data_IF_511778750201
#
_entry.id   IF_511778750201
#
_cell.length_a   1.000
_cell.length_b   1.000
_cell.length_c   1.000
_cell.angle_alpha   90.00
_cell.angle_beta   90.00
_cell.angle_gamma   90.00
#
_symmetry.space_group_name_H-M   'P 1'
#
loop_
_entity.id
_entity.type
_entity.pdbx_description
1 polymer ?
#
# COMPACT_ATOMS: atom_id res chain seq x y z
N UNK A 1 16.37 -21.85 -47.58
CA UNK A 1 16.30 -20.44 -47.48
C UNK A 1 16.26 -19.94 -46.09
N UNK A 2 16.72 -21.28 -45.21
CA UNK A 2 15.72 -20.99 -43.43
C UNK A 2 16.52 -20.21 -42.77
N UNK A 3 17.92 -20.18 -42.82
CA UNK A 3 18.53 -19.59 -41.27
C UNK A 3 18.85 -18.28 -41.36
N UNK A 4 18.05 -17.08 -42.19
CA UNK A 4 17.98 -15.95 -42.12
C UNK A 4 16.98 -15.28 -41.11
N UNK A 5 15.14 -16.52 -41.43
CA UNK A 5 14.44 -16.46 -41.13
C UNK A 5 14.23 -17.00 -39.40
N UNK A 6 15.01 -18.20 -39.22
CA UNK A 6 15.28 -18.54 -37.78
C UNK A 6 16.17 -17.85 -37.14
N UNK A 7 17.13 -16.93 -37.48
CA UNK A 7 17.82 -16.25 -36.85
C UNK A 7 17.17 -14.79 -36.21
N UNK A 8 16.55 -14.19 -37.31
CA UNK A 8 15.82 -13.47 -37.06
C UNK A 8 14.54 -13.42 -35.83
N UNK A 9 14.20 -14.51 -36.03
CA UNK A 9 13.36 -15.09 -34.63
C UNK A 9 13.95 -15.03 -33.29
N UNK A 10 14.87 -15.69 -33.13
CA UNK A 10 16.46 -15.71 -32.03
C UNK A 10 16.39 -14.49 -31.50
N UNK A 11 16.63 -13.11 -32.68
CA UNK A 11 16.67 -12.09 -32.16
C UNK A 11 15.68 -11.62 -31.87
N UNK A 12 14.54 -11.27 -32.26
CA UNK A 12 13.34 -10.95 -31.57
C UNK A 12 12.82 -11.26 -30.38
N UNK A 13 12.98 -12.60 -30.35
CA UNK A 13 13.13 -13.34 -28.79
C UNK A 13 13.66 -12.71 -27.74
N UNK A 14 15.10 -12.52 -28.07
CA UNK A 14 16.11 -12.03 -26.90
C UNK A 14 15.58 -10.55 -27.11
N UNK A 15 15.23 -9.61 -27.60
CA UNK A 15 15.13 -8.20 -27.79
C UNK A 15 13.95 -8.22 -26.57
N UNK A 16 12.81 -8.69 -26.61
CA UNK A 16 11.39 -8.48 -26.26
C UNK A 16 11.50 -9.73 -24.70
N UNK A 17 12.45 -10.49 -24.51
CA UNK A 17 13.33 -10.77 -23.39
C UNK A 17 13.57 -9.84 -22.58
N UNK A 18 14.81 -8.73 -23.06
CA UNK A 18 15.54 -8.03 -22.79
C UNK A 18 14.72 -6.98 -21.94
N UNK A 19 13.51 -6.50 -22.64
CA UNK A 19 12.50 -5.30 -22.74
C UNK A 19 11.52 -5.71 -21.22
N UNK A 20 11.26 -6.85 -20.97
CA UNK A 20 10.58 -7.30 -20.36
C UNK A 20 11.12 -7.51 -19.07
N UNK A 21 12.67 -7.64 -19.34
CA UNK A 21 13.11 -8.14 -17.95
C UNK A 21 13.24 -6.53 -17.54
N UNK A 22 13.75 -5.13 -18.32
CA UNK A 22 13.77 -3.63 -18.37
C UNK A 22 12.81 -3.35 -17.45
N UNK A 23 11.56 -3.44 -17.95
CA UNK A 23 10.52 -3.35 -17.68
C UNK A 23 9.86 -3.92 -15.79
N UNK A 24 10.46 -4.82 -15.31
CA UNK A 24 9.81 -5.60 -14.81
C UNK A 24 11.00 -4.70 -13.66
N UNK A 25 12.33 -4.69 -13.86
CA UNK A 25 13.43 -3.61 -13.32
C UNK A 25 12.78 -2.26 -12.58
N UNK A 26 12.24 -1.50 -13.55
CA UNK A 26 11.56 -0.25 -13.59
C UNK A 26 10.00 -0.35 -12.96
N UNK A 27 9.57 -1.23 -12.98
CA UNK A 27 8.24 -1.31 -12.07
C UNK A 27 8.60 -1.69 -10.33
N UNK A 28 9.93 -2.86 -10.10
CA UNK A 28 10.02 -2.90 -8.52
C UNK A 28 10.72 -1.83 -8.16
N UNK A 29 11.98 -0.61 -9.24
CA UNK A 29 12.33 0.05 -8.58
C UNK A 29 11.18 1.60 -8.28
N UNK A 30 10.44 1.56 -8.87
CA UNK A 30 9.04 2.40 -8.36
C UNK A 30 8.52 1.73 -7.25
N UNK A 31 8.32 0.60 -7.27
CA UNK A 31 7.23 -0.01 -5.75
C UNK A 31 8.17 0.15 -4.52
N UNK A 32 9.69 -0.05 -4.75
CA UNK A 32 10.73 -0.16 -3.55
C UNK A 32 10.57 1.75 -3.68
N UNK A 33 10.35 2.67 -4.24
CA UNK A 33 10.76 4.11 -3.98
C UNK A 33 9.39 4.41 -3.41
N UNK A 34 8.30 3.88 -3.85
CA UNK A 34 6.76 3.96 -3.23
C UNK A 34 7.09 3.31 -1.71
N UNK A 35 7.14 2.53 -1.47
CA UNK A 35 7.49 1.83 -0.23
C UNK A 35 8.03 2.68 0.89
N UNK A 36 9.27 3.07 0.46
CA UNK A 36 10.13 4.53 1.18
C UNK A 36 9.26 5.72 1.64
N UNK A 37 8.15 6.14 0.36
CA UNK A 37 7.47 6.92 0.47
C UNK A 37 5.91 7.01 1.61
N UNK A 38 5.57 5.71 1.97
CA UNK A 38 4.91 4.96 2.87
C UNK A 38 5.51 5.09 3.88
N UNK A 39 6.97 4.34 4.23
CA UNK A 39 7.65 4.23 5.41
C UNK A 39 7.96 5.72 5.70
N UNK A 40 8.38 6.55 5.47
CA UNK A 40 8.55 8.17 5.91
C UNK A 40 7.29 8.67 6.46
N UNK A 41 6.28 8.10 6.06
CA UNK A 41 4.73 8.36 6.52
C UNK A 41 4.31 7.65 7.97
N UNK A 42 4.76 6.44 8.33
CA UNK A 42 4.69 5.51 9.46
C UNK A 42 4.36 6.18 10.62
N UNK A 43 5.58 7.25 11.42
CA UNK A 43 5.26 8.05 12.32
C UNK A 43 3.79 8.94 12.60
N UNK A 44 3.41 9.56 11.95
CA UNK A 44 2.54 10.65 11.71
C UNK A 44 0.93 9.22 11.16
N UNK A 45 1.13 8.13 10.91
CA UNK A 45 0.14 7.68 10.42
C UNK A 45 -0.24 6.40 11.74
N UNK A 46 0.78 6.10 12.39
CA UNK A 46 0.83 5.59 13.59
C UNK A 46 0.29 6.82 15.00
N UNK A 47 0.30 7.58 14.57
CA UNK A 47 0.09 8.73 15.85
C UNK A 47 -1.36 8.86 15.89
N UNK A 48 -1.87 9.15 14.42
CA UNK A 48 -3.26 9.56 13.93
C UNK A 48 -4.18 8.20 13.92
N UNK A 49 -3.93 7.06 13.87
CA UNK A 49 -4.08 5.92 14.53
C UNK A 49 -4.39 5.66 16.27
N UNK A 50 -3.55 5.34 16.21
CA UNK A 50 -3.26 5.85 18.10
C UNK A 50 -4.42 6.54 18.86
N UNK A 51 -4.15 7.88 18.60
CA UNK A 51 -4.98 8.85 18.48
C UNK A 51 -6.77 8.92 18.58
N UNK A 52 -7.40 7.41 17.57
CA UNK A 52 -8.62 7.14 17.70
C UNK A 52 -8.87 6.25 18.86
N UNK A 53 -7.77 5.70 19.37
CA UNK A 53 -7.95 4.62 20.22
C UNK A 53 -8.84 5.00 21.61
N UNK A 54 -9.75 4.60 21.91
CA UNK A 54 -10.79 4.63 23.24
C UNK A 54 -11.90 5.98 22.60
N UNK A 55 -12.00 6.29 21.00
CA UNK A 55 -13.15 6.92 20.28
C UNK A 55 -14.10 5.69 19.95
N UNK A 56 -15.15 6.48 20.45
CA UNK A 56 -16.33 6.18 19.68
C UNK A 56 -16.48 6.21 17.98
N UNK A 57 -15.88 5.52 17.21
CA UNK A 57 -16.46 6.23 15.98
C UNK A 57 -17.35 4.59 15.49
N UNK A 58 -18.52 4.98 14.68
CA UNK A 58 -19.66 3.85 14.34
C UNK A 58 -18.86 2.86 13.19
N UNK A 59 -19.15 1.54 13.40
CA UNK A 59 -18.82 0.14 12.62
C UNK A 59 -17.78 -1.37 12.87
N UNK A 60 -18.61 -1.88 13.25
CA UNK A 60 -18.93 -3.42 13.67
C UNK A 60 -17.55 -3.70 13.44
N UNK A 61 -16.89 -3.80 14.93
CA UNK A 61 -15.51 -4.49 15.19
C UNK A 61 -14.24 -3.93 14.64
N UNK A 62 -14.33 -2.96 14.86
CA UNK A 62 -13.11 -1.64 14.07
C UNK A 62 -11.99 -1.60 14.81
N UNK A 63 -12.08 -1.03 16.17
CA UNK A 63 -10.49 -0.74 17.01
C UNK A 63 -9.71 -1.93 16.83
N UNK A 64 -9.28 -3.16 16.59
CA UNK A 64 -8.69 -3.91 16.42
C UNK A 64 -8.49 -3.92 15.46
N UNK A 65 -8.83 -3.55 13.92
CA UNK A 65 -8.74 -3.27 12.71
C UNK A 65 -8.00 -1.96 12.02
N UNK A 66 -8.00 -1.21 13.06
CA UNK A 66 -7.03 -0.17 12.13
C UNK A 66 -5.71 -0.42 12.69
N UNK A 67 -5.06 -1.02 13.88
CA UNK A 67 -3.96 -1.37 14.43
C UNK A 67 -3.64 -2.32 13.82
N UNK A 68 -4.27 -3.32 13.54
CA UNK A 68 -3.89 -4.86 12.90
C UNK A 68 -3.56 -4.04 11.32
N UNK A 69 -4.20 -3.43 11.00
CA UNK A 69 -4.04 -3.04 9.38
C UNK A 69 -2.67 -1.98 9.25
N UNK A 70 -2.39 -0.99 10.16
CA UNK A 70 -1.40 -0.14 10.65
C UNK A 70 -0.18 -1.29 10.68
N UNK A 71 -0.31 -1.96 11.75
CA UNK A 71 0.86 -3.70 11.64
C UNK A 71 1.76 -4.22 10.29
N UNK A 72 0.20 -4.41 8.94
CA UNK A 72 0.44 -4.49 7.95
C UNK A 72 1.12 -3.90 7.12
N UNK A 73 1.09 -2.46 6.98
CA UNK A 73 1.12 -1.66 6.52
C UNK A 73 2.81 -1.01 6.84
N UNK A 74 2.93 -1.08 7.95
CA UNK A 74 4.78 -0.78 8.76
C UNK A 74 5.54 -2.52 8.15
N UNK A 75 4.63 -3.49 7.70
CA UNK A 75 5.36 -4.44 7.07
C UNK A 75 5.81 -4.39 6.22
N UNK A 76 4.80 -4.08 5.48
CA UNK A 76 4.88 -3.84 3.50
C UNK A 76 6.07 -2.68 3.67
N UNK A 77 6.14 -1.74 4.45
CA UNK A 77 6.89 -0.40 4.44
C UNK A 77 8.24 -1.13 4.97
N UNK A 78 8.48 -2.01 5.47
CA UNK A 78 9.18 -2.45 6.22
C UNK A 78 10.26 -3.66 5.13
N UNK A 79 9.66 -4.57 4.50
CA UNK A 79 10.60 -5.71 4.05
C UNK A 79 11.31 -5.22 2.98
N UNK A 80 12.90 -4.93 3.59
CA UNK A 80 13.98 -5.29 2.71
C UNK A 80 14.58 -6.30 2.20
N UNK A 81 14.23 -6.12 0.69
CA UNK A 81 15.43 -7.03 -0.47
C UNK A 81 14.48 -8.61 -0.65
N UNK A 82 12.74 -8.85 -0.32
CA UNK A 82 12.39 -8.84 -0.74
C UNK A 82 11.70 -9.02 -2.35
N UNK A 83 11.81 -9.78 -3.49
CA UNK A 83 11.12 -9.30 -4.55
C UNK A 83 10.19 -9.60 -4.69
N UNK A 84 9.19 -8.83 -4.30
CA UNK A 84 7.56 -9.16 -4.59
C UNK A 84 7.69 -9.52 -6.37
N UNK A 85 6.19 -10.15 -6.73
CA UNK A 85 6.33 -10.55 -7.99
C UNK A 85 5.17 -9.13 -8.34
N UNK A 86 4.53 -9.03 -9.56
CA UNK A 86 3.82 -8.56 -9.54
C UNK A 86 2.37 -8.25 -8.96
N UNK A 87 2.24 -9.33 -8.48
CA UNK A 87 0.92 -9.49 -7.77
C UNK A 87 0.70 -8.92 -6.12
N UNK A 88 2.39 -9.64 -5.83
CA UNK A 88 2.00 -8.98 -4.42
C UNK A 88 2.40 -7.65 -4.32
N UNK A 89 2.90 -7.06 -5.46
CA UNK A 89 3.42 -5.60 -5.12
C UNK A 89 1.64 -5.13 -5.70
N UNK A 90 1.01 -5.51 -6.03
CA UNK A 90 -0.34 -4.90 -6.22
C UNK A 90 -1.75 -5.43 -4.90
N UNK A 91 -1.09 -6.32 -4.23
CA UNK A 91 -1.63 -6.58 -3.05
C UNK A 91 -1.33 -5.45 -1.79
N UNK A 92 0.29 -5.51 -1.92
CA UNK A 92 0.55 -4.21 -1.18
C UNK A 92 0.04 -2.77 -1.11
N UNK A 93 -0.08 -2.85 -2.45
CA UNK A 93 -0.85 -0.93 -2.52
C UNK A 93 -2.34 -1.24 -2.31
N UNK A 94 -3.35 -2.53 -2.43
CA UNK A 94 -4.49 -2.51 -2.01
C UNK A 94 -4.60 -2.19 -0.72
N UNK A 95 -3.69 -3.07 0.43
CA UNK A 95 -3.74 -3.20 1.64
C UNK A 95 -3.19 -1.53 1.74
N UNK A 96 -2.31 -0.88 1.13
CA UNK A 96 -2.01 0.42 2.15
C UNK A 96 -3.20 1.46 1.58
N UNK A 97 -3.87 1.15 0.85
CA UNK A 97 -4.78 1.95 -0.01
C UNK A 97 -6.03 1.86 1.12
N UNK A 98 -6.49 0.89 0.85
CA UNK A 98 -7.29 0.30 2.31
C UNK A 98 -7.15 1.13 3.82
N UNK A 99 -6.26 0.93 4.07
CA UNK A 99 -5.95 1.26 5.09
C UNK A 99 -5.85 2.90 5.42
N UNK A 100 -5.72 3.50 4.19
CA UNK A 100 -5.59 5.15 4.20
C UNK A 100 -6.98 5.79 4.45
N UNK A 101 -7.64 5.23 3.60
CA UNK A 101 -9.39 5.14 3.47
C UNK A 101 -10.05 4.94 4.72
N UNK A 102 -9.35 3.81 5.31
CA UNK A 102 -10.45 3.24 6.48
C UNK A 102 -10.18 4.21 7.99
N UNK A 103 -8.48 4.74 7.95
CA UNK A 103 -8.42 5.49 8.38
C UNK A 103 -8.81 6.97 8.04
N UNK A 104 -9.24 7.33 7.63
CA UNK A 104 -9.64 8.47 7.06
C UNK A 104 -11.43 8.66 7.25
N UNK A 105 -11.84 7.95 7.29
CA UNK A 105 -13.00 7.59 7.63
C UNK A 105 -13.68 7.33 8.98
N UNK A 106 -12.49 6.88 10.12
CA UNK A 106 -12.30 6.62 11.07
C UNK A 106 -12.21 8.34 11.58
N UNK A 107 -11.48 9.26 11.46
CA UNK A 107 -11.20 10.73 11.81
C UNK A 107 -11.85 11.22 11.31
N UNK A 108 -13.19 11.09 10.20
CA UNK A 108 -13.85 11.89 10.18
C UNK A 108 -15.07 11.80 10.99
N UNK A 109 -15.34 9.78 11.36
CA UNK A 109 -16.58 9.78 12.41
C UNK A 109 -16.34 9.97 13.52
N UNK A 110 -14.81 10.37 14.08
CA UNK A 110 -14.80 10.45 15.79
C UNK A 110 -14.61 12.02 15.57
N UNK A 111 -15.00 12.88 14.51
CA UNK A 111 -15.15 14.51 14.76
C UNK A 111 -16.28 14.70 14.44
N UNK A 112 -16.77 13.83 13.63
CA UNK A 112 -18.51 14.04 14.06
C UNK A 112 -19.31 13.61 15.26
N UNK A 113 -18.67 12.68 16.19
CA UNK A 113 -19.18 12.54 16.95
C UNK A 113 -18.97 13.69 17.94
N UNK A 114 -17.71 14.11 18.21
CA UNK A 114 -16.86 15.30 19.25
C UNK A 114 -18.12 16.28 19.02
N UNK A 115 -18.19 17.02 17.87
CA UNK A 115 -19.18 17.88 17.39
C UNK A 115 -20.46 17.84 18.10
N UNK A 116 -21.16 16.34 18.01
CA UNK A 116 -22.65 16.49 18.44
C UNK A 116 -22.52 16.30 19.38
N UNK A 117 -21.38 15.61 20.22
CA UNK A 117 -21.46 15.30 21.97
C UNK A 117 -21.29 17.09 22.70
N UNK A 118 -20.39 17.64 21.93
CA UNK A 118 -20.27 19.24 22.17
C UNK A 118 -22.02 20.02 22.16
N UNK A 119 -22.40 19.72 20.72
CA UNK A 119 -23.79 20.41 20.82
C UNK A 119 -25.29 19.77 21.58
N UNK A 120 -25.16 18.61 22.27
CA UNK A 120 -25.79 17.99 23.12
C UNK A 120 -25.27 17.89 24.31
N UNK A 121 -24.56 18.73 24.93
CA UNK A 121 -24.02 19.31 26.31
C UNK A 121 -24.20 20.73 26.47
N UNK A 122 -24.91 21.61 25.59
CA UNK A 122 -25.59 22.83 25.88
C UNK A 122 -26.38 22.95 25.96
#
# INVERSE_FOLDING_TARGET
MDGLTAHSAETVGVALSADRERAARDERRQHYAWRKRVGSRLPDLAARTFALRGRAYHGSLYHHGLEAQLGEVIKIASTIGDRPDCQDQLVDQVIVEGFFRDLKRAETSALAEAAARAASGS
#
